data_IF_062563358096
#
_entry.id   IF_062563358096
#
_cell.length_a   1.000
_cell.length_b   1.000
_cell.length_c   1.000
_cell.angle_alpha   90.00
_cell.angle_beta   90.00
_cell.angle_gamma   90.00
#
_symmetry.space_group_name_H-M   'P 1'
#
loop_
_entity.id
_entity.type
_entity.pdbx_description
1 polymer ?
#
# COMPACT_ATOMS: atom_id res chain seq x y z
N UNK A 1 22.37 -0.45 -6.26
CA UNK A 1 21.24 -0.98 -6.42
C UNK A 1 20.37 -0.94 -5.07
N UNK A 2 19.37 0.01 -6.03
CA UNK A 2 18.37 0.49 -4.38
C UNK A 2 17.64 -0.14 -3.67
N UNK A 3 17.93 0.06 -2.68
CA UNK A 3 17.58 -1.10 -1.27
C UNK A 3 16.18 -1.11 -1.58
N UNK A 4 15.73 -2.33 -1.79
CA UNK A 4 13.92 -2.20 -1.41
C UNK A 4 13.62 -2.57 -0.01
N UNK A 5 12.60 -1.23 0.01
CA UNK A 5 11.80 -1.91 1.50
C UNK A 5 10.81 -2.80 2.05
N UNK A 6 11.34 -3.59 2.70
CA UNK A 6 10.34 -4.93 2.66
C UNK A 6 9.07 -4.41 3.07
N UNK A 7 7.95 -5.43 3.56
CA UNK A 7 6.76 -5.16 3.86
C UNK A 7 6.59 -4.98 5.68
N UNK A 8 7.25 -6.23 6.21
CA UNK A 8 7.40 -5.98 7.46
C UNK A 8 8.23 -4.47 7.99
N UNK A 9 9.21 -3.68 7.16
CA UNK A 9 9.51 -2.31 7.30
C UNK A 9 8.37 -1.59 7.01
N UNK A 10 7.70 -1.92 6.28
CA UNK A 10 6.36 -0.56 5.73
C UNK A 10 5.26 -0.57 7.11
N UNK A 11 4.89 -2.26 7.10
CA UNK A 11 4.15 -2.24 8.62
C UNK A 11 4.99 -1.82 9.76
N UNK A 12 5.72 -1.69 9.90
CA UNK A 12 6.03 -0.88 11.36
C UNK A 12 6.13 0.46 11.40
N UNK A 13 6.38 0.86 10.09
CA UNK A 13 5.89 2.66 9.77
C UNK A 13 4.99 2.98 10.29
N UNK A 14 3.36 1.82 9.63
CA UNK A 14 1.75 2.01 9.50
C UNK A 14 2.04 2.06 10.97
N UNK A 15 2.89 1.31 11.60
CA UNK A 15 2.47 1.10 13.15
C UNK A 15 2.59 2.14 13.82
N UNK A 16 3.90 2.59 14.02
CA UNK A 16 4.03 4.11 14.24
C UNK A 16 3.36 5.32 13.72
N UNK A 17 2.86 5.44 12.45
CA UNK A 17 2.19 6.54 12.22
C UNK A 17 0.85 6.71 12.67
N UNK A 18 0.29 5.20 12.58
CA UNK A 18 -1.32 5.10 13.12
C UNK A 18 -1.46 5.52 14.82
N UNK A 19 -0.14 5.15 15.77
CA UNK A 19 -0.06 5.43 16.81
C UNK A 19 -0.05 7.08 16.79
N UNK A 20 1.50 7.68 16.19
CA UNK A 20 1.14 8.90 16.38
C UNK A 20 0.46 9.81 16.64
N UNK A 21 -0.97 9.40 15.36
CA UNK A 21 -2.27 10.23 14.91
C UNK A 21 -3.45 9.26 15.82
N UNK A 22 -3.51 8.44 16.48
CA UNK A 22 -4.17 8.12 17.93
C UNK A 22 -5.13 7.05 16.83
N UNK A 23 -4.71 6.62 16.05
CA UNK A 23 -5.37 5.07 14.89
C UNK A 23 -5.42 4.21 15.28
N UNK A 24 -4.54 3.61 16.23
CA UNK A 24 -3.95 2.13 16.60
C UNK A 24 -5.22 1.29 16.64
N UNK A 25 -6.08 1.56 17.25
CA UNK A 25 -7.43 0.17 17.13
C UNK A 25 -8.44 0.70 16.49
N UNK A 26 -8.33 1.72 15.20
CA UNK A 26 -9.93 1.87 14.16
C UNK A 26 -9.16 1.08 13.15
N UNK A 27 -10.29 0.29 12.82
CA UNK A 27 -10.03 -0.66 11.50
C UNK A 27 -10.54 0.18 10.24
N UNK A 28 -11.65 1.30 10.83
CA UNK A 28 -12.01 2.19 9.23
C UNK A 28 -11.79 3.72 9.57
N UNK A 29 -10.45 4.34 9.87
CA UNK A 29 -10.51 5.51 10.18
C UNK A 29 -10.97 6.49 9.53
N UNK A 30 -11.56 7.92 9.58
CA UNK A 30 -11.79 8.75 8.88
C UNK A 30 -10.59 9.28 7.84
N UNK A 31 -11.17 9.53 6.52
CA UNK A 31 -9.24 9.57 5.79
C UNK A 31 -9.54 11.13 6.29
N UNK A 32 -10.64 12.15 5.83
CA UNK A 32 -10.61 13.61 6.43
C UNK A 32 -9.77 13.83 8.11
N UNK A 33 -10.09 13.52 8.90
CA UNK A 33 -9.93 13.11 10.04
C UNK A 33 -8.43 12.94 10.22
N UNK A 34 -7.47 11.75 9.40
CA UNK A 34 -6.50 11.25 9.07
C UNK A 34 -5.38 12.65 8.82
N UNK A 35 -6.03 13.06 7.78
CA UNK A 35 -5.04 14.08 7.21
C UNK A 35 -5.28 15.64 7.96
N UNK A 36 -6.64 16.08 8.70
CA UNK A 36 -6.58 16.96 9.96
C UNK A 36 -5.46 17.23 10.79
N UNK A 37 -5.41 15.52 11.24
CA UNK A 37 -4.56 15.13 12.10
C UNK A 37 -2.87 14.98 11.86
N UNK A 38 -2.82 14.82 10.66
CA UNK A 38 -1.36 14.96 9.95
C UNK A 38 -1.14 16.58 9.60
N UNK A 39 -1.94 17.74 9.59
CA UNK A 39 -1.56 19.03 9.60
C UNK A 39 -1.15 18.83 10.40
N UNK A 40 -1.84 18.57 11.80
CA UNK A 40 -1.75 19.18 13.42
C UNK A 40 -0.50 18.36 13.81
N UNK A 41 -0.13 17.27 13.69
CA UNK A 41 0.71 16.91 14.03
C UNK A 41 2.48 17.21 13.49
N UNK A 42 2.13 17.16 12.33
CA UNK A 42 3.74 17.25 11.29
C UNK A 42 3.70 18.62 10.63
N UNK A 43 4.71 19.77 11.55
CA UNK A 43 4.57 20.69 10.57
C UNK A 43 5.17 21.10 8.85
N UNK A 44 5.47 20.33 8.51
CA UNK A 44 5.41 20.21 7.44
C UNK A 44 4.62 19.19 6.16
N UNK A 45 3.17 19.17 6.53
CA UNK A 45 2.43 18.57 5.66
C UNK A 45 1.43 19.68 6.15
N UNK A 46 0.80 19.69 4.85
CA UNK A 46 -0.51 21.15 4.65
C UNK A 46 -1.54 20.00 3.97
N UNK A 47 -2.66 20.29 3.45
CA UNK A 47 -4.01 20.27 2.79
C UNK A 47 -4.20 21.44 2.02
N UNK A 48 -4.44 20.60 0.45
CA UNK A 48 -5.44 22.02 -0.03
C UNK A 48 -6.03 20.95 -0.91
N UNK A 49 -7.52 21.60 -0.76
CA UNK A 49 -8.80 20.84 -1.98
C UNK A 49 -8.52 22.38 -3.18
N UNK A 50 -8.51 21.44 -4.09
CA UNK A 50 -8.52 22.39 -5.34
C UNK A 50 -9.67 21.54 -6.22
N UNK A 51 -9.78 22.85 -7.17
CA UNK A 51 -10.95 22.18 -8.13
C UNK A 51 -10.56 21.49 -9.02
N UNK A 52 -11.92 20.52 -9.46
CA UNK A 52 -10.90 19.67 -10.16
C UNK A 52 -10.42 19.87 -11.75
N UNK A 53 -10.44 21.01 -12.41
CA UNK A 53 -10.10 21.48 -13.40
C UNK A 53 -8.62 21.86 -13.18
N UNK A 54 -8.23 21.94 -11.92
CA UNK A 54 -6.89 22.17 -11.61
C UNK A 54 -5.76 20.86 -12.04
N UNK A 55 -6.58 19.77 -11.71
CA UNK A 55 -5.96 19.12 -11.66
C UNK A 55 -6.46 17.37 -12.82
N UNK A 56 -6.71 17.91 -14.35
CA UNK A 56 -7.63 17.14 -14.97
C UNK A 56 -6.67 15.73 -14.92
N UNK A 57 -5.92 14.86 -14.72
CA UNK A 57 -4.67 13.98 -14.74
C UNK A 57 -4.55 13.15 -13.49
N UNK A 58 -5.46 13.78 -12.55
CA UNK A 58 -5.07 13.04 -10.99
C UNK A 58 -5.98 13.09 -10.27
N UNK A 59 -6.47 12.22 -9.24
CA UNK A 59 -7.07 12.51 -8.30
C UNK A 59 -6.57 13.55 -7.21
N UNK A 60 -5.38 12.93 -6.12
CA UNK A 60 -4.58 13.44 -5.47
C UNK A 60 -3.42 13.87 -6.07
N UNK A 61 -2.17 14.43 -5.31
CA UNK A 61 -0.85 14.44 -5.24
C UNK A 61 -0.41 14.89 -4.28
N UNK A 62 0.73 14.41 -3.60
CA UNK A 62 2.03 14.77 -2.27
C UNK A 62 2.88 15.48 -3.11
N UNK A 63 3.23 16.62 -2.80
CA UNK A 63 4.72 17.03 -3.20
C UNK A 63 5.41 17.58 -1.71
N UNK A 64 6.28 16.91 -1.90
CA UNK A 64 7.61 16.71 -0.65
C UNK A 64 8.13 17.95 -0.93
N UNK A 65 8.39 18.35 -1.64
CA UNK A 65 9.04 19.84 -2.00
C UNK A 65 8.26 20.93 -1.06
N UNK A 66 6.56 21.29 -1.44
CA UNK A 66 5.94 22.20 -0.88
C UNK A 66 5.37 21.71 0.45
N UNK A 67 5.63 20.15 0.66
CA UNK A 67 5.06 19.47 1.67
C UNK A 67 3.58 19.67 1.92
N UNK A 68 3.06 19.49 0.59
CA UNK A 68 0.95 19.60 0.29
C UNK A 68 0.45 18.46 -0.07
N UNK A 69 -0.17 17.88 0.26
CA UNK A 69 -1.47 17.23 -0.18
C UNK A 69 -2.15 18.42 -1.01
N UNK A 70 -2.30 17.64 -2.14
CA UNK A 70 -3.57 18.33 -3.24
C UNK A 70 -4.49 17.40 -3.54
N UNK A 71 -5.58 17.93 -3.32
CA UNK A 71 -6.85 16.67 -3.69
C UNK A 71 -8.22 17.78 -4.44
N UNK A 72 -8.31 16.54 -5.55
CA UNK A 72 -9.49 17.30 -6.19
C UNK A 72 -10.58 17.31 -5.40
N UNK A 73 -11.74 17.85 -5.47
CA UNK A 73 -12.88 18.06 -4.45
C UNK A 73 -13.87 17.24 -4.99
N UNK A 74 -13.97 16.67 -6.00
CA UNK A 74 -14.79 15.27 -6.22
C UNK A 74 -14.07 14.47 -5.31
N UNK A 75 -13.04 14.08 -5.39
CA UNK A 75 -12.03 13.11 -4.30
C UNK A 75 -12.71 13.30 -2.58
N UNK A 76 -12.41 14.76 -2.37
CA UNK A 76 -12.77 15.02 -1.39
C UNK A 76 -14.08 14.56 -1.17
N UNK A 77 -15.15 14.86 -1.95
CA UNK A 77 -16.32 14.32 -1.76
C UNK A 77 -16.99 12.57 -1.13
N UNK A 78 -16.21 12.19 -2.58
CA UNK A 78 -15.91 10.53 -2.39
C UNK A 78 -15.49 9.99 -0.95
N UNK A 79 -14.61 10.44 -0.86
CA UNK A 79 -13.51 10.26 0.10
C UNK A 79 -14.99 10.66 2.03
N UNK A 80 -15.08 11.60 2.16
CA UNK A 80 -16.50 11.43 2.96
C UNK A 80 -17.96 11.02 2.75
N UNK A 81 -18.42 10.32 1.38
CA UNK A 81 -18.96 8.98 1.31
C UNK A 81 -18.65 7.60 1.44
N UNK A 82 -17.66 7.61 1.94
CA UNK A 82 -16.13 6.31 2.43
C UNK A 82 -16.28 5.83 0.94
N UNK A 83 -15.98 6.35 -0.16
CA UNK A 83 -15.61 5.68 -1.29
C UNK A 83 -14.41 4.70 -0.99
N UNK A 84 -13.98 3.62 -1.11
CA UNK A 84 -13.43 2.81 -1.03
C UNK A 84 -11.67 3.04 -2.30
N UNK A 85 -12.36 3.14 -3.65
CA UNK A 85 -10.68 3.89 -4.13
C UNK A 85 -10.28 4.96 -4.35
N UNK A 86 -11.25 6.23 -3.68
CA UNK A 86 -10.63 7.79 -2.85
C UNK A 86 -9.84 7.28 -1.83
N UNK A 87 -10.32 6.47 -0.58
CA UNK A 87 -9.98 6.13 0.51
C UNK A 87 -8.58 5.65 0.04
N UNK A 88 -8.49 4.73 -0.77
CA UNK A 88 -6.83 4.02 -1.25
C UNK A 88 -6.06 5.29 -1.78
N UNK A 89 -6.76 6.06 -2.69
CA UNK A 89 -6.23 7.09 -3.44
C UNK A 89 -5.40 8.06 -2.14
N UNK A 90 -5.88 8.63 -1.61
CA UNK A 90 -5.59 9.82 -0.04
C UNK A 90 -4.32 8.68 0.54
N UNK A 91 -4.95 7.48 0.72
CA UNK A 91 -3.57 6.55 1.75
C UNK A 91 -2.49 6.29 0.59
N UNK A 92 -2.57 6.40 -0.52
CA UNK A 92 -1.06 6.85 -1.43
C UNK A 92 -0.62 7.59 -1.50
N UNK A 93 -0.92 9.06 -1.48
CA UNK A 93 -0.55 10.17 -0.98
C UNK A 93 -0.31 10.25 0.37
N UNK A 94 -0.82 9.64 1.32
CA UNK A 94 0.13 9.48 2.74
C UNK A 94 1.26 8.46 2.68
N UNK A 95 1.19 7.26 2.03
CA UNK A 95 2.22 6.49 1.66
C UNK A 95 3.77 7.59 1.85
N UNK A 96 3.05 8.07 0.30
CA UNK A 96 4.65 9.05 -0.19
C UNK A 96 5.26 9.98 1.06
N UNK A 97 4.44 10.40 1.72
CA UNK A 97 4.61 11.24 2.78
C UNK A 97 5.38 10.56 3.75
N UNK A 98 5.37 9.56 4.43
CA UNK A 98 5.22 8.60 5.32
C UNK A 98 7.18 7.77 5.15
N UNK A 99 6.93 7.57 3.80
CA UNK A 99 8.01 6.68 3.08
C UNK A 99 9.11 8.37 2.61
N UNK A 100 9.04 9.39 3.15
CA UNK A 100 9.71 10.67 2.57
C UNK A 100 9.97 10.48 1.00
N UNK A 101 9.32 9.98 0.15
CA UNK A 101 9.09 9.95 -1.26
C UNK A 101 8.93 11.29 -1.57
N UNK A 102 9.48 11.86 -3.07
CA UNK A 102 9.45 12.89 -3.41
C UNK A 102 7.62 13.25 -3.86
N UNK A 103 7.24 12.49 -4.11
CA UNK A 103 5.42 12.47 -4.70
C UNK A 103 5.05 13.39 -5.71
N UNK A 104 6.20 13.72 -6.82
CA UNK A 104 6.16 14.24 -7.75
C UNK A 104 6.43 13.07 -8.83
N UNK A 105 5.14 12.06 -8.83
CA UNK A 105 5.58 11.72 -10.33
C UNK A 105 4.55 12.89 -11.68
N UNK A 106 6.04 13.46 -11.90
CA UNK A 106 5.72 13.79 -13.27
C UNK A 106 5.39 12.87 -14.19
N UNK A 107 3.98 12.39 -14.76
CA UNK A 107 3.83 11.68 -16.29
C UNK A 107 4.30 12.80 -17.30
N UNK A 108 4.87 13.34 -16.86
CA UNK A 108 5.78 14.89 -17.75
C UNK A 108 6.37 13.96 -18.63
N UNK A 109 6.73 14.12 -20.16
CA UNK A 109 7.66 13.15 -20.72
C UNK A 109 8.49 14.60 -21.26
N UNK A 110 9.31 14.59 -19.66
CA UNK A 110 10.54 15.97 -20.05
C UNK A 110 12.07 14.49 -20.12
N UNK A 111 12.96 14.76 -20.51
CA UNK A 111 13.90 14.34 -20.91
C UNK A 111 15.19 14.32 -19.85
N UNK A 112 15.34 13.26 -18.75
CA UNK A 112 16.26 13.14 -17.91
C UNK A 112 17.34 11.88 -18.61
N UNK A 113 18.00 11.15 -17.56
CA UNK A 113 19.00 9.99 -18.42
C UNK A 113 17.43 8.66 -17.90
N UNK A 114 16.75 8.46 -18.74
CA UNK A 114 15.51 8.36 -18.65
C UNK A 114 15.61 6.75 -17.75
N UNK A 115 15.83 6.09 -17.72
CA UNK A 115 15.74 4.87 -16.43
C UNK A 115 16.05 4.73 -15.63
N UNK A 116 16.94 5.28 -15.04
CA UNK A 116 17.63 5.30 -13.66
C UNK A 116 15.84 6.13 -12.44
N UNK A 117 16.18 6.95 -12.97
CA UNK A 117 14.04 8.19 -12.59
C UNK A 117 13.31 7.27 -12.77
N UNK A 118 12.83 6.60 -14.03
CA UNK A 118 11.50 6.06 -13.83
C UNK A 118 11.69 5.04 -13.33
N UNK A 119 12.43 4.05 -13.12
CA UNK A 119 12.74 3.15 -12.13
C UNK A 119 12.63 3.44 -10.43
N UNK A 120 13.04 4.74 -9.62
CA UNK A 120 12.84 5.18 -8.93
C UNK A 120 11.43 5.53 -8.48
N UNK A 121 10.75 6.32 -9.72
CA UNK A 121 9.26 6.36 -9.32
C UNK A 121 8.36 5.37 -9.54
N UNK A 122 8.82 4.17 -10.12
CA UNK A 122 7.81 2.95 -10.18
C UNK A 122 8.46 2.39 -8.67
N UNK A 123 9.45 2.34 -7.89
CA UNK A 123 9.76 1.73 -6.78
C UNK A 123 8.84 2.58 -5.40
N UNK A 124 9.24 4.08 -5.77
CA UNK A 124 8.34 5.27 -4.71
C UNK A 124 6.17 4.73 -4.89
N UNK A 125 6.39 4.61 -6.25
CA UNK A 125 4.96 4.06 -6.55
C UNK A 125 4.52 2.83 -5.81
N UNK A 126 5.21 2.08 -5.88
CA UNK A 126 4.91 0.42 -5.13
C UNK A 126 5.26 0.73 -3.77
N UNK A 127 6.02 1.25 -3.31
CA UNK A 127 5.71 1.69 -1.67
C UNK A 127 5.28 2.32 -1.32
N UNK A 128 4.78 3.23 -2.34
CA UNK A 128 3.28 4.18 -1.68
C UNK A 128 2.01 3.45 -1.40
N UNK A 129 1.90 2.28 -2.66
CA UNK A 129 0.73 1.52 -2.50
C UNK A 129 0.79 0.81 -1.56
N UNK A 130 2.08 0.15 -1.72
CA UNK A 130 1.90 -1.20 -0.12
C UNK A 130 1.77 -0.44 0.73
N UNK A 131 2.51 0.73 1.45
CA UNK A 131 1.70 1.36 2.71
C UNK A 131 0.51 1.85 2.17
N UNK A 132 0.12 1.74 1.43
CA UNK A 132 -2.01 2.56 1.20
C UNK A 132 -2.59 1.21 2.16
N UNK A 133 -2.37 0.54 1.16
CA UNK A 133 -3.11 -1.07 1.63
C UNK A 133 -2.65 -1.36 3.16
N UNK A 134 -1.18 -1.22 3.72
CA UNK A 134 -0.92 -1.77 5.34
C UNK A 134 -1.71 -1.00 6.15
N UNK A 135 -1.87 0.76 5.88
CA UNK A 135 -2.29 1.62 6.33
C UNK A 135 -3.85 1.33 6.28
N UNK A 136 -4.17 1.18 5.50
CA UNK A 136 -6.09 1.18 5.80
C UNK A 136 -5.74 -0.15 6.32
N UNK A 137 -5.61 -1.56 6.27
CA UNK A 137 -5.96 -2.45 6.69
C UNK A 137 -4.68 -3.23 7.26
N UNK A 138 -4.44 -2.83 8.42
CA UNK A 138 -2.63 -3.17 9.07
C UNK A 138 -3.00 -4.57 9.44
N UNK A 139 -1.85 -5.70 10.00
CA UNK A 139 -1.05 -7.04 10.12
C UNK A 139 -2.18 -7.11 11.64
N UNK A 140 -1.74 -6.49 12.32
CA UNK A 140 -2.03 -6.67 13.65
C UNK A 140 -3.58 -6.18 13.99
N UNK A 141 -4.38 -6.16 12.90
CA UNK A 141 -5.65 -5.56 12.98
C UNK A 141 -6.81 -7.03 12.45
N UNK A 142 -6.07 -7.27 11.54
CA UNK A 142 -6.37 -8.77 10.93
C UNK A 142 -6.37 -10.15 11.25
N UNK A 143 -7.36 -10.93 11.20
CA UNK A 143 -7.33 -12.07 11.91
C UNK A 143 -7.10 -12.72 10.77
N UNK A 144 -6.33 -14.49 11.33
CA UNK A 144 -6.07 -15.18 10.35
C UNK A 144 -7.48 -15.97 9.63
N UNK A 145 -8.64 -15.59 10.78
CA UNK A 145 -10.02 -16.20 9.89
C UNK A 145 -10.64 -14.88 9.40
N UNK A 146 -10.15 -14.17 9.36
CA UNK A 146 -10.48 -12.94 8.28
C UNK A 146 -11.42 -13.47 6.71
N UNK A 147 -12.17 -13.30 5.89
CA UNK A 147 -12.76 -13.72 4.96
C UNK A 147 -12.48 -12.32 3.69
N UNK A 148 -12.14 -12.41 2.93
CA UNK A 148 -12.27 -11.46 2.02
C UNK A 148 -13.28 -10.53 2.21
N UNK A 149 -14.51 -10.73 2.80
CA UNK A 149 -15.52 -9.90 2.70
C UNK A 149 -15.51 -9.66 3.81
N UNK A 150 -15.18 -9.67 5.48
CA UNK A 150 -15.00 -9.38 6.88
C UNK A 150 -13.56 -8.02 6.14
N UNK A 151 -13.21 -8.62 5.47
CA UNK A 151 -11.44 -7.41 5.54
C UNK A 151 -12.66 -6.39 4.49
N UNK A 152 -13.46 -6.22 4.12
CA UNK A 152 -13.74 -5.05 2.89
C UNK A 152 -14.90 -4.54 3.93
N UNK A 153 -15.53 -5.20 4.68
CA UNK A 153 -16.91 -4.30 5.46
C UNK A 153 -15.86 -3.90 6.56
N UNK A 154 -14.90 -4.27 7.29
CA UNK A 154 -14.28 -3.72 8.24
C UNK A 154 -13.48 -2.76 7.97
N UNK A 155 -12.59 -3.01 7.37
CA UNK A 155 -11.48 -2.03 6.55
C UNK A 155 -12.20 -0.79 5.62
N UNK A 156 -13.20 -0.99 4.88
CA UNK A 156 -13.28 -0.21 3.82
C UNK A 156 -13.33 0.43 2.75
N UNK A 157 -12.39 -1.11 2.21
CA UNK A 157 -11.33 -1.24 0.99
C UNK A 157 -12.05 -1.63 -0.13
N UNK A 158 -11.81 -1.30 -1.61
CA UNK A 158 -12.08 -2.48 -2.60
C UNK A 158 -12.21 -4.42 -2.84
N UNK A 159 -12.57 -4.80 -2.61
CA UNK A 159 -13.06 -6.25 -3.27
C UNK A 159 -11.69 -6.57 -3.40
N UNK A 160 -10.94 -5.92 -4.63
CA UNK A 160 -9.89 -6.44 -5.51
C UNK A 160 -8.31 -6.13 -3.66
N UNK A 161 -8.83 -4.71 -3.72
CA UNK A 161 -7.53 -4.38 -2.97
C UNK A 161 -7.88 -5.53 -1.52
N UNK A 162 -9.19 -6.06 -0.75
CA UNK A 162 -9.50 -6.73 0.19
C UNK A 162 -8.65 -8.33 -0.12
N UNK A 163 -8.55 -8.84 -1.45
CA UNK A 163 -8.36 -9.85 -1.35
C UNK A 163 -6.67 -10.11 -1.93
N UNK A 164 -6.40 -9.16 -2.45
CA UNK A 164 -4.73 -8.97 -2.90
C UNK A 164 -4.14 -8.72 -1.14
N UNK A 165 -4.60 -7.71 -0.65
CA UNK A 165 -4.40 -7.59 0.74
C UNK A 165 -4.16 -9.34 1.98
N UNK A 166 -5.09 -10.03 1.73
CA UNK A 166 -5.73 -11.29 2.45
C UNK A 166 -4.50 -12.55 2.28
N UNK A 167 -4.21 -12.40 0.70
CA UNK A 167 -3.04 -12.96 0.38
C UNK A 167 -1.67 -12.68 0.99
N UNK A 168 -1.71 -11.27 1.35
CA UNK A 168 -0.25 -10.67 1.68
C UNK A 168 -0.10 -10.94 3.11
N UNK A 169 -1.31 -10.95 3.68
CA UNK A 169 -1.09 -11.54 5.38
C UNK A 169 -1.57 -12.83 5.32
N UNK A 170 -1.85 -13.20 4.66
CA UNK A 170 -1.80 -15.03 4.85
C UNK A 170 -0.06 -15.54 4.62
N UNK A 171 0.65 -14.69 3.49
CA UNK A 171 2.55 -14.75 3.03
C UNK A 171 2.85 -14.55 4.67
N UNK A 172 2.31 -13.19 5.23
CA UNK A 172 3.28 -12.99 6.11
C UNK A 172 2.87 -13.95 7.75
N UNK A 173 1.53 -14.12 7.29
CA UNK A 173 1.56 -15.11 9.14
C UNK A 173 2.38 -16.38 8.55
N UNK A 174 2.41 -17.06 7.39
CA UNK A 174 3.34 -18.44 7.06
C UNK A 174 4.98 -18.73 7.08
N UNK A 175 5.37 -16.88 7.18
CA UNK A 175 6.78 -16.47 7.27
C UNK A 175 7.16 -16.50 8.84
N UNK A 176 6.37 -15.91 9.38
CA UNK A 176 6.41 -15.59 11.13
C UNK A 176 6.03 -17.17 11.61
N UNK A 177 5.08 -17.85 11.38
CA UNK A 177 5.30 -19.19 11.78
C UNK A 177 6.65 -20.20 11.71
N UNK A 178 7.10 -19.99 10.40
CA UNK A 178 8.35 -20.58 9.66
C UNK A 178 7.01 -21.84 8.86
N UNK A 179 6.21 -21.54 8.50
CA UNK A 179 5.61 -22.85 7.83
C UNK A 179 5.94 -22.14 6.19
N UNK A 180 6.25 -23.30 5.77
CA UNK A 180 6.19 -23.56 4.38
C UNK A 180 4.84 -23.59 3.38
N UNK A 181 5.09 -22.65 2.23
CA UNK A 181 4.25 -22.78 1.12
C UNK A 181 4.28 -23.92 0.84
N UNK A 182 3.23 -24.89 0.68
CA UNK A 182 2.75 -26.03 -0.53
C UNK A 182 2.90 -25.65 -1.84
N UNK A 183 3.57 -26.36 -2.38
CA UNK A 183 3.48 -26.14 -3.70
C UNK A 183 1.81 -26.92 -4.38
N UNK A 184 1.68 -26.40 -5.82
CA UNK A 184 0.52 -27.08 -6.41
C UNK A 184 0.52 -28.40 -6.21
N UNK A 185 -0.34 -28.86 -6.47
CA UNK A 185 -0.40 -30.54 -6.84
C UNK A 185 0.40 -30.84 -8.43
N UNK A 186 -0.07 -29.84 -9.11
CA UNK A 186 0.59 -30.00 -10.49
C UNK A 186 1.83 -29.86 -10.76
N UNK A 187 2.40 -28.84 -9.73
CA UNK A 187 4.09 -28.67 -9.74
C UNK A 187 4.64 -29.67 -8.93
N UNK A 188 4.16 -30.20 -8.00
CA UNK A 188 4.99 -31.21 -7.44
C UNK A 188 4.86 -32.21 -8.45
N UNK A 189 3.46 -32.77 -9.29
CA UNK A 189 3.57 -33.88 -10.01
C UNK A 189 5.01 -33.55 -11.40
N UNK A 190 4.51 -32.31 -11.57
CA UNK A 190 5.51 -31.71 -12.71
C UNK A 190 7.26 -32.18 -12.09
N UNK A 191 7.34 -31.82 -11.09
CA UNK A 191 8.89 -32.14 -10.35
C UNK A 191 9.27 -33.47 -10.25
N UNK A 192 8.08 -34.43 -9.68
CA UNK A 192 7.98 -35.41 -9.55
C UNK A 192 8.68 -36.59 -10.90
N UNK A 193 7.87 -35.75 -11.98
CA UNK A 193 8.28 -36.61 -13.07
C UNK A 193 9.56 -36.17 -14.06
N UNK A 194 10.17 -34.77 -13.62
CA UNK A 194 11.21 -34.54 -13.77
C UNK A 194 12.55 -35.01 -13.13
N UNK A 195 11.92 -35.70 -11.40
CA UNK A 195 13.20 -36.42 -10.33
C UNK A 195 12.91 -37.54 -11.38
N UNK A 196 12.17 -38.42 -11.97
CA UNK A 196 12.53 -40.00 -12.20
C UNK A 196 13.28 -39.61 -13.59
N UNK A 197 13.50 -38.31 -14.87
CA UNK A 197 13.96 -38.81 -15.39
C UNK A 197 15.28 -37.75 -15.00
N UNK A 198 15.77 -38.25 -14.20
CA UNK A 198 16.89 -38.01 -13.61
C UNK A 198 17.14 -37.03 -12.70
N UNK A 199 16.62 -35.42 -12.81
CA UNK A 199 16.93 -34.26 -12.97
C UNK A 199 16.79 -34.19 -11.31
N UNK A 200 18.18 -33.51 -10.84
CA UNK A 200 18.33 -33.27 -9.33
C UNK A 200 17.39 -31.95 -8.84
N UNK A 201 16.72 -32.17 -8.10
CA UNK A 201 15.86 -31.03 -7.35
C UNK A 201 16.61 -30.06 -6.23
N UNK A 202 16.37 -28.65 -6.10
CA UNK A 202 16.77 -27.98 -5.24
C UNK A 202 16.23 -27.97 -3.28
N UNK A 203 14.80 -28.54 -4.38
CA UNK A 203 13.67 -28.42 -3.27
C UNK A 203 13.32 -29.55 -2.95
N UNK A 204 13.22 -29.85 -1.64
CA UNK A 204 12.38 -30.95 -0.89
C UNK A 204 10.73 -30.78 -1.60
N UNK A 205 10.11 -32.28 -1.97
CA UNK A 205 9.36 -32.65 -1.83
C UNK A 205 8.45 -32.95 -0.93
N UNK A 206 7.30 -32.52 -0.12
CA UNK A 206 6.81 -33.04 0.69
C UNK A 206 5.34 -33.40 0.13
#
# INVERSE_FOLDING_TARGET
MLRHVTDEEIEQRVKVLRRELGLENQNRPDMMAVIEKLTTSFRHFAYQRIPDSEMPNGEAQWDAKMGVLRMRESVVGAVQRGDPRARMTIANEIGHFAMKHSGIGNRSTAQTPAGLLLLETRKEESEARRFAAMFLAPNYLLSSTDTVDDIVGRFGISFEAAMIRKGEFDAFQRRASGQRRELPSVVVDYLKDAQRRGVKLRTELN
#
